data_IF_623453999820
#
_entry.id   IF_623453999820
#
_cell.length_a   1.000
_cell.length_b   1.000
_cell.length_c   1.000
_cell.angle_alpha   90.00
_cell.angle_beta   90.00
_cell.angle_gamma   90.00
#
_symmetry.space_group_name_H-M   'P 1'
#
loop_
_entity.id
_entity.type
_entity.pdbx_description
1 polymer ?
#
# COMPACT_ATOMS: atom_id res chain seq x y z
N UNK A 1 -8.81 0.29 -62.41
CA UNK A 1 -8.90 -0.82 -61.23
C UNK A 1 -9.24 0.50 -59.99
N UNK A 2 -10.02 0.60 -59.64
CA UNK A 2 -10.36 1.78 -58.95
C UNK A 2 -10.18 1.55 -57.24
N UNK A 3 -9.54 2.48 -56.57
CA UNK A 3 -9.10 2.99 -55.44
C UNK A 3 -10.16 3.24 -54.51
N UNK A 4 -11.20 2.15 -54.40
CA UNK A 4 -12.41 2.01 -53.71
C UNK A 4 -11.89 0.95 -52.39
N UNK A 5 -11.96 1.68 -51.51
CA UNK A 5 -12.53 0.69 -50.06
C UNK A 5 -11.45 0.52 -48.96
N UNK A 6 -10.66 1.22 -48.33
CA UNK A 6 -10.25 1.35 -47.27
C UNK A 6 -10.52 2.67 -46.37
N UNK A 7 -11.74 3.00 -46.29
CA UNK A 7 -12.19 3.85 -45.01
C UNK A 7 -12.81 2.81 -43.83
N UNK A 8 -11.76 3.07 -43.28
CA UNK A 8 -11.28 1.96 -42.13
C UNK A 8 -11.93 3.13 -40.96
N UNK A 9 -13.25 2.86 -40.79
CA UNK A 9 -13.68 3.39 -39.64
C UNK A 9 -13.17 3.71 -38.48
N UNK A 10 -12.78 4.39 -38.14
CA UNK A 10 -11.54 4.84 -37.06
C UNK A 10 -12.72 4.86 -35.35
N UNK A 11 -13.18 3.66 -34.77
CA UNK A 11 -13.97 3.90 -33.90
C UNK A 11 -13.25 4.28 -33.17
N UNK A 12 -14.01 5.30 -32.26
CA UNK A 12 -13.78 6.73 -31.30
C UNK A 12 -12.85 5.88 -29.97
N UNK A 13 -11.99 5.93 -29.27
CA UNK A 13 -11.11 5.38 -28.24
C UNK A 13 -12.47 6.03 -27.12
N UNK A 14 -12.90 5.29 -26.24
CA UNK A 14 -13.64 5.45 -25.63
C UNK A 14 -13.05 5.18 -23.83
N UNK A 15 -12.83 5.94 -23.48
CA UNK A 15 -11.71 6.07 -21.69
C UNK A 15 -12.92 5.88 -20.62
N UNK A 16 -13.12 4.67 -19.99
CA UNK A 16 -13.92 4.30 -19.18
C UNK A 16 -13.15 4.91 -17.74
N UNK A 17 -14.06 5.46 -16.74
CA UNK A 17 -13.67 5.94 -15.43
C UNK A 17 -14.25 5.05 -14.55
N UNK A 18 -13.45 4.26 -13.67
CA UNK A 18 -14.30 3.68 -12.31
C UNK A 18 -13.30 4.56 -11.30
N UNK A 19 -14.37 5.20 -10.40
CA UNK A 19 -13.92 5.66 -9.40
C UNK A 19 -14.75 5.24 -7.81
N UNK A 20 -13.91 4.75 -6.91
CA UNK A 20 -14.53 4.10 -5.57
C UNK A 20 -13.69 4.93 -4.20
N UNK A 21 -14.10 4.36 -3.20
CA UNK A 21 -13.22 4.59 -1.92
C UNK A 21 -12.90 3.11 -1.25
N UNK A 22 -11.80 3.26 -1.00
CA UNK A 22 -11.32 2.55 -0.21
C UNK A 22 -11.41 2.67 1.25
N UNK A 23 -11.40 1.54 2.38
CA UNK A 23 -11.81 1.85 3.61
C UNK A 23 -10.35 0.68 3.82
N UNK A 24 -10.04 1.09 5.02
CA UNK A 24 -9.00 0.10 5.85
C UNK A 24 -10.35 -0.49 6.70
N UNK A 25 -9.98 -1.89 6.95
CA UNK A 25 -11.15 -2.53 8.05
C UNK A 25 -10.41 -2.51 9.28
N UNK A 26 -9.14 -2.39 9.05
CA UNK A 26 -7.83 -2.92 10.32
C UNK A 26 -6.80 -1.99 9.60
N UNK A 27 -5.81 -2.02 10.63
CA UNK A 27 -4.09 -1.23 10.34
C UNK A 27 -3.71 -1.48 8.60
N UNK A 28 -2.89 -0.89 7.86
CA UNK A 28 -2.92 -0.78 6.79
C UNK A 28 -0.94 -0.29 6.89
N UNK A 29 -0.15 -1.22 6.50
CA UNK A 29 1.21 -0.80 6.30
C UNK A 29 1.48 -0.49 4.74
N UNK A 30 1.43 -0.22 3.70
CA UNK A 30 1.79 0.02 2.29
C UNK A 30 3.46 0.50 2.56
N UNK A 31 4.21 -0.43 3.04
CA UNK A 31 5.78 0.09 2.76
C UNK A 31 6.30 0.24 1.66
N UNK A 32 7.12 1.27 2.30
CA UNK A 32 8.16 1.97 1.18
C UNK A 32 9.33 1.70 1.15
N UNK A 33 9.38 0.24 1.69
CA UNK A 33 10.84 -0.06 2.02
C UNK A 33 12.45 0.71 2.42
N UNK A 34 11.93 1.83 2.59
CA UNK A 34 12.88 2.70 3.77
C UNK A 34 12.43 2.49 5.28
N UNK A 35 13.79 2.69 5.82
CA UNK A 35 13.06 3.03 7.27
C UNK A 35 13.60 3.92 7.92
N UNK A 36 13.42 4.35 9.35
CA UNK A 36 13.13 6.17 10.08
C UNK A 36 13.68 5.42 11.22
N UNK A 37 14.52 6.38 12.16
CA UNK A 37 14.77 6.13 13.36
C UNK A 37 13.94 7.28 13.95
N UNK A 38 12.82 6.73 14.73
CA UNK A 38 11.97 8.02 15.78
C UNK A 38 11.90 7.77 16.67
N UNK A 39 11.97 9.09 17.73
CA UNK A 39 11.77 8.42 19.33
C UNK A 39 10.19 8.54 19.19
N UNK A 40 10.06 7.49 20.68
CA UNK A 40 8.43 6.55 20.46
C UNK A 40 8.35 6.65 22.09
N UNK A 41 7.54 6.85 22.18
CA UNK A 41 6.74 7.23 23.82
C UNK A 41 7.05 6.15 24.86
N UNK A 42 7.92 6.15 26.08
CA UNK A 42 8.32 5.35 26.82
C UNK A 42 9.08 3.86 26.26
N UNK A 43 9.54 4.43 24.78
CA UNK A 43 11.37 3.65 24.75
C UNK A 43 12.51 4.40 25.77
N UNK A 44 12.98 3.12 26.16
CA UNK A 44 13.78 3.77 27.04
C UNK A 44 15.43 2.72 26.46
N UNK A 45 16.03 3.08 27.06
CA UNK A 45 17.45 2.31 27.48
C UNK A 45 17.48 1.96 28.75
N UNK A 46 18.07 0.81 29.16
CA UNK A 46 18.89 0.47 30.37
C UNK A 46 19.67 0.95 30.92
N UNK A 47 20.27 1.86 30.14
CA UNK A 47 21.49 2.76 30.51
C UNK A 47 20.84 4.37 30.53
N UNK A 48 20.53 5.20 32.23
CA UNK A 48 20.29 5.96 32.33
C UNK A 48 20.60 7.54 31.52
N UNK A 49 19.94 7.89 30.98
CA UNK A 49 19.43 8.97 30.30
C UNK A 49 19.62 8.68 28.52
N UNK A 50 19.72 8.35 28.13
CA UNK A 50 19.93 7.37 26.91
C UNK A 50 18.12 7.59 26.09
N UNK A 51 17.68 8.27 25.41
CA UNK A 51 16.83 8.22 24.73
C UNK A 51 16.84 7.35 23.72
N UNK A 52 16.47 6.35 23.08
CA UNK A 52 16.35 5.37 22.03
C UNK A 52 15.41 6.12 20.91
N UNK A 53 16.24 6.06 19.69
CA UNK A 53 15.53 6.20 18.61
C UNK A 53 15.39 5.24 17.82
N UNK A 54 14.43 3.98 18.28
CA UNK A 54 14.43 2.74 17.21
C UNK A 54 14.27 2.81 15.87
N UNK A 55 14.51 1.89 14.89
CA UNK A 55 14.61 2.06 13.57
C UNK A 55 12.77 1.16 13.28
N UNK A 56 12.23 2.25 12.87
CA UNK A 56 10.85 1.84 12.62
C UNK A 56 10.75 1.72 10.40
N UNK A 57 10.15 0.80 10.16
CA UNK A 57 9.37 0.92 8.73
C UNK A 57 8.26 1.83 8.71
N UNK A 58 8.89 2.48 7.80
CA UNK A 58 8.13 3.78 6.54
C UNK A 58 6.79 3.13 6.26
N UNK A 59 6.31 4.03 6.60
CA UNK A 59 5.07 3.78 5.51
C UNK A 59 5.16 4.65 4.45
N UNK A 60 4.48 4.33 2.76
CA UNK A 60 4.47 5.31 1.41
C UNK A 60 3.84 5.89 1.80
N UNK A 61 4.34 7.83 2.10
CA UNK A 61 3.49 8.75 2.15
C UNK A 61 3.60 9.77 0.73
N UNK A 62 2.68 10.69 0.38
CA UNK A 62 2.73 11.81 -0.37
C UNK A 62 3.39 13.04 0.19
N UNK A 63 3.82 13.83 -0.52
CA UNK A 63 4.41 14.92 -0.80
C UNK A 63 4.42 16.08 0.63
N UNK A 64 2.91 15.45 1.11
CA UNK A 64 2.25 16.19 2.26
C UNK A 64 2.13 15.52 3.20
N UNK A 65 3.12 14.54 3.68
CA UNK A 65 3.37 13.37 4.76
C UNK A 65 2.52 12.41 4.76
N UNK A 66 1.31 12.48 3.79
CA UNK A 66 -0.27 11.50 4.00
C UNK A 66 0.25 10.20 3.73
N UNK A 67 -0.47 9.14 3.71
CA UNK A 67 -0.08 7.82 3.54
C UNK A 67 -0.98 7.62 2.03
N UNK A 68 -0.43 6.75 1.31
CA UNK A 68 -0.72 6.79 0.54
C UNK A 68 -1.18 4.77 -0.47
N UNK A 69 -2.12 4.18 -0.72
CA UNK A 69 -1.90 3.03 -1.37
C UNK A 69 -1.56 3.18 -3.39
N UNK A 70 0.08 3.05 -3.67
CA UNK A 70 0.55 2.99 -4.80
C UNK A 70 -0.86 2.11 -5.81
N UNK A 71 -0.88 2.88 -6.62
CA UNK A 71 -1.71 2.25 -8.03
C UNK A 71 -1.18 1.11 -8.21
N UNK A 72 0.87 0.67 -8.42
CA UNK A 72 1.03 -0.45 -8.56
C UNK A 72 0.68 -1.18 -7.71
N UNK A 73 0.23 -0.89 -6.25
CA UNK A 73 0.31 -1.95 -5.37
C UNK A 73 -1.50 -2.69 -5.47
N UNK A 74 -2.34 -1.63 -5.82
CA UNK A 74 -3.87 -1.82 -6.05
C UNK A 74 -3.61 -2.92 -7.24
N UNK A 75 -3.10 -2.47 -8.53
CA UNK A 75 -2.67 -3.18 -9.52
C UNK A 75 -2.23 -4.75 -9.71
N UNK A 76 -0.95 -4.40 -9.32
CA UNK A 76 -0.49 -6.19 -8.16
C UNK A 76 -1.65 -7.04 -7.38
N UNK A 77 -2.67 -6.29 -6.38
CA UNK A 77 -3.35 -7.22 -5.99
C UNK A 77 -4.86 -7.63 -6.54
N UNK A 78 -5.06 -6.82 -7.52
CA UNK A 78 -6.20 -6.91 -8.67
C UNK A 78 -5.80 -8.62 -9.42
N UNK A 79 -4.44 -7.86 -9.97
CA UNK A 79 -4.08 -8.80 -10.84
C UNK A 79 -3.75 -9.96 -10.39
N UNK A 80 -3.30 -10.78 -9.15
CA UNK A 80 -3.09 -11.65 -8.47
C UNK A 80 -4.39 -12.02 -7.97
N UNK A 81 -5.36 -11.31 -7.58
CA UNK A 81 -6.94 -12.46 -7.52
C UNK A 81 -7.58 -12.55 -8.65
N UNK A 82 -7.34 -11.81 -9.92
CA UNK A 82 -7.97 -12.02 -11.29
C UNK A 82 -6.73 -13.08 -11.88
N UNK A 83 -6.19 -13.47 -11.44
CA UNK A 83 -5.55 -15.00 -11.75
C UNK A 83 -6.07 -16.14 -11.38
N UNK A 84 -6.59 -15.76 -9.57
CA UNK A 84 -6.50 -16.61 -9.66
C UNK A 84 -8.09 -17.27 -9.26
N UNK A 85 -9.28 -16.16 -10.38
CA UNK A 85 -9.68 -16.63 -10.52
C UNK A 85 -10.67 -18.61 -11.04
N UNK A 86 -11.76 -19.18 -10.72
CA UNK A 86 -11.27 -20.52 -11.42
C UNK A 86 -11.46 -20.17 -13.07
N UNK A 87 -11.18 -20.74 -13.77
CA UNK A 87 -11.16 -20.29 -15.68
C UNK A 87 -10.88 -19.23 -15.68
N UNK A 88 -10.12 -18.32 -15.06
CA UNK A 88 -9.09 -17.36 -15.73
C UNK A 88 -8.76 -17.79 -16.96
N UNK A 89 -8.67 -16.40 -17.91
CA UNK A 89 -8.42 -16.35 -18.78
C UNK A 89 -7.30 -15.69 -19.40
N UNK A 90 -6.05 -16.28 -19.01
CA UNK A 90 -4.61 -15.67 -18.91
C UNK A 90 -4.61 -14.63 -19.99
N UNK A 91 -4.81 -14.85 -21.72
CA UNK A 91 -4.80 -13.87 -22.68
C UNK A 91 -5.56 -12.58 -22.30
N UNK A 92 -6.94 -12.69 -21.71
CA UNK A 92 -7.54 -11.34 -21.04
C UNK A 92 -6.91 -10.80 -20.24
N UNK A 93 -6.33 -11.39 -19.33
CA UNK A 93 -5.58 -10.79 -18.04
C UNK A 93 -4.45 -10.26 -18.67
N UNK A 94 -3.35 -10.83 -19.60
CA UNK A 94 -2.19 -10.05 -20.34
C UNK A 94 -2.82 -8.71 -21.40
N UNK A 95 -3.66 -8.59 -21.71
CA UNK A 95 -4.40 -7.66 -22.27
C UNK A 95 -4.82 -6.34 -21.38
N UNK A 96 -5.39 -6.76 -20.64
CA UNK A 96 -6.07 -5.89 -19.21
C UNK A 96 -4.67 -5.21 -18.41
N UNK A 97 -3.77 -5.88 -17.85
CA UNK A 97 -2.59 -5.73 -17.16
C UNK A 97 -1.39 -5.37 -17.77
N UNK A 98 -1.25 -6.31 -19.10
CA UNK A 98 0.22 -6.00 -19.59
C UNK A 98 0.79 -6.87 -19.25
N UNK A 99 1.78 -7.21 -20.37
CA UNK A 99 2.92 -8.84 -19.51
C UNK A 99 4.17 -8.07 -19.95
N UNK A 100 5.15 -8.09 -19.17
CA UNK A 100 6.59 -7.86 -19.06
C UNK A 100 7.53 -8.03 -19.71
N UNK A 101 8.25 -7.81 -20.66
CA UNK A 101 9.43 -7.84 -21.77
C UNK A 101 10.26 -9.26 -21.15
N UNK A 102 10.62 -10.24 -21.88
CA UNK A 102 10.80 -11.11 -21.35
C UNK A 102 11.93 -11.63 -22.65
N UNK A 103 13.23 -12.15 -22.49
CA UNK A 103 14.19 -12.31 -23.52
C UNK A 103 13.41 -12.46 -25.10
N UNK A 104 13.98 -11.25 -25.48
CA UNK A 104 13.76 -11.09 -26.82
C UNK A 104 12.02 -10.98 -27.35
N UNK A 105 11.40 -11.05 -25.99
CA UNK A 105 9.64 -10.74 -26.34
C UNK A 105 9.66 -9.54 -26.17
N UNK A 106 9.35 -8.51 -27.01
CA UNK A 106 8.71 -7.08 -26.38
C UNK A 106 7.33 -7.37 -25.26
N UNK A 107 7.84 -6.28 -24.20
CA UNK A 107 6.73 -5.95 -23.29
C UNK A 107 5.60 -5.27 -24.11
N UNK A 108 4.19 -5.39 -23.38
CA UNK A 108 3.34 -4.81 -23.81
C UNK A 108 2.40 -3.93 -22.65
N UNK A 109 2.18 -2.53 -23.21
CA UNK A 109 1.10 -2.04 -21.69
C UNK A 109 -0.20 -2.85 -21.72
N UNK A 110 -0.80 -2.83 -20.46
CA UNK A 110 -2.06 -2.90 -20.30
C UNK A 110 -3.02 -2.07 -20.88
N UNK A 111 -4.40 -1.83 -20.61
CA UNK A 111 -5.62 -1.45 -21.49
C UNK A 111 -6.06 -0.82 -19.96
N UNK A 112 -5.36 -1.02 -18.77
CA UNK A 112 -5.71 -0.90 -17.29
C UNK A 112 -4.96 0.37 -16.74
N UNK A 113 -5.54 1.01 -16.60
CA UNK A 113 -4.27 2.88 -16.06
C UNK A 113 -5.02 2.28 -14.37
N UNK A 114 -3.79 1.96 -13.39
CA UNK A 114 -4.03 2.35 -11.64
C UNK A 114 -3.59 3.92 -11.14
N UNK A 115 -4.49 4.47 -10.49
CA UNK A 115 -4.22 5.96 -9.90
C UNK A 115 -3.79 5.51 -8.42
N UNK A 116 -3.04 6.24 -8.02
CA UNK A 116 -2.75 6.15 -6.38
C UNK A 116 -3.57 6.60 -5.83
N UNK A 117 -4.40 5.87 -4.64
CA UNK A 117 -5.12 6.28 -3.88
C UNK A 117 -4.38 6.94 -2.56
N UNK A 118 -5.29 8.29 -2.72
CA UNK A 118 -4.51 9.33 -2.05
C UNK A 118 -5.67 9.85 -0.63
N UNK A 119 -5.02 9.67 0.59
CA UNK A 119 -5.95 10.01 1.85
C UNK A 119 -6.47 11.12 1.14
N UNK A 120 -8.10 11.26 1.32
CA UNK A 120 -8.58 12.64 1.87
C UNK A 120 -9.04 12.83 2.74
N UNK A 121 -8.95 14.17 3.19
CA UNK A 121 -9.07 15.22 4.37
C UNK A 121 -10.61 14.87 5.11
N UNK A 122 -11.66 15.06 4.15
CA UNK A 122 -13.26 14.97 4.39
C UNK A 122 -13.12 13.55 5.21
N UNK A 123 -12.79 12.87 4.70
CA UNK A 123 -12.71 11.05 5.25
C UNK A 123 -11.80 11.41 6.64
N UNK A 124 -12.78 11.43 7.37
CA UNK A 124 -12.11 11.79 8.98
C UNK A 124 -11.69 10.33 9.58
N UNK A 125 -10.81 10.17 10.34
CA UNK A 125 -10.58 9.58 10.91
C UNK A 125 -11.12 7.99 10.75
N UNK A 126 -11.35 7.06 10.84
CA UNK A 126 -11.93 5.59 10.84
C UNK A 126 -13.01 5.68 12.51
N UNK A 127 -13.68 5.58 12.37
CA UNK A 127 -14.29 4.74 13.82
C UNK A 127 -13.91 4.19 14.88
N UNK A 128 -13.03 3.56 14.58
CA UNK A 128 -11.80 2.80 15.55
C UNK A 128 -10.82 3.38 15.93
N UNK A 129 -10.60 4.72 15.73
CA UNK A 129 -9.78 6.38 16.44
C UNK A 129 -10.60 7.16 16.87
N UNK A 130 -12.26 7.13 17.17
CA UNK A 130 -12.65 7.85 17.96
C UNK A 130 -11.98 8.30 19.68
N UNK A 131 -11.95 9.80 19.36
CA UNK A 131 -10.62 10.32 20.78
C UNK A 131 -12.10 10.75 21.64
N UNK A 132 -13.27 10.22 21.57
CA UNK A 132 -14.00 9.71 22.91
C UNK A 132 -13.55 9.61 24.19
N UNK A 133 -13.94 10.47 24.86
CA UNK A 133 -13.65 9.62 26.56
C UNK A 133 -13.71 7.82 26.77
N UNK A 134 -12.86 7.35 26.69
CA UNK A 134 -12.62 5.79 27.18
C UNK A 134 -12.39 4.76 25.82
N UNK A 135 -12.21 5.38 24.95
CA UNK A 135 -11.28 4.73 23.21
C UNK A 135 -9.86 5.10 23.53
N UNK A 136 -8.97 3.69 23.33
CA UNK A 136 -7.99 3.73 23.57
C UNK A 136 -6.82 4.15 21.76
N UNK A 137 -6.75 5.27 22.29
CA UNK A 137 -5.47 5.95 20.73
C UNK A 137 -4.40 4.96 21.00
N UNK A 138 -4.13 4.64 19.69
CA UNK A 138 -2.86 4.11 19.60
C UNK A 138 -1.69 4.34 20.03
N UNK A 139 -0.46 3.98 20.66
CA UNK A 139 0.70 4.65 20.91
C UNK A 139 1.21 4.93 19.66
N UNK A 140 1.77 6.40 19.88
CA UNK A 140 2.47 6.96 19.09
C UNK A 140 1.92 7.88 18.21
N UNK A 141 0.53 7.65 18.16
CA UNK A 141 -0.34 8.67 17.16
C UNK A 141 0.16 10.01 16.30
N UNK A 142 -0.08 9.95 15.45
CA UNK A 142 0.11 11.20 14.60
C UNK A 142 -0.72 11.84 14.16
N UNK A 143 -1.85 12.33 14.03
CA UNK A 143 -2.86 13.05 13.73
C UNK A 143 -2.61 13.60 12.63
N UNK A 144 -1.31 14.36 12.16
CA UNK A 144 -0.85 14.61 11.02
C UNK A 144 -1.00 14.32 9.81
N UNK A 145 -0.26 13.03 10.25
CA UNK A 145 -0.18 12.30 8.87
C UNK A 145 -0.93 10.70 8.87
N UNK A 146 -2.08 10.72 9.95
CA UNK A 146 -2.74 10.04 10.32
C UNK A 146 -2.71 8.26 10.28
N UNK A 147 -0.96 8.53 10.89
CA UNK A 147 -0.28 7.16 11.23
C UNK A 147 0.18 6.68 12.70
N UNK A 148 0.28 5.97 12.84
CA UNK A 148 0.61 5.32 14.43
C UNK A 148 2.08 4.24 14.38
N UNK A 149 2.73 3.81 15.36
CA UNK A 149 3.86 2.92 15.40
C UNK A 149 3.28 1.34 16.13
N UNK A 150 2.89 0.37 15.01
CA UNK A 150 2.61 -1.03 16.26
C UNK A 150 4.35 -1.59 16.14
N UNK A 151 4.19 -1.84 17.58
CA UNK A 151 5.61 -2.49 17.80
C UNK A 151 5.11 -4.22 17.90
N UNK A 152 5.83 -4.60 17.16
CA UNK A 152 5.96 -6.43 17.14
C UNK A 152 7.17 -7.28 17.48
N UNK A 153 6.93 -8.33 17.59
CA UNK A 153 7.85 -9.29 18.35
C UNK A 153 7.84 -10.62 18.09
N UNK A 154 8.73 -11.15 17.40
CA UNK A 154 9.28 -12.23 16.75
C UNK A 154 9.38 -13.36 18.19
N UNK A 155 8.56 -14.14 18.54
CA UNK A 155 9.51 -14.96 19.93
C UNK A 155 9.79 -16.51 19.01
N UNK A 156 10.94 -16.96 18.71
CA UNK A 156 11.27 -18.18 18.64
C UNK A 156 10.98 -19.48 19.49
N UNK A 157 9.72 -20.46 18.65
CA UNK A 157 9.05 -21.05 19.81
C UNK A 157 10.00 -22.23 20.55
N UNK A 158 11.14 -22.45 19.68
CA UNK A 158 11.79 -23.69 20.33
C UNK A 158 12.99 -22.79 21.27
N UNK A 159 13.62 -22.34 21.26
CA UNK A 159 14.07 -21.14 22.30
C UNK A 159 13.69 -21.08 23.24
N UNK A 160 12.37 -20.04 22.82
CA UNK A 160 11.43 -18.87 23.66
C UNK A 160 12.45 -18.05 23.58
N UNK A 161 13.33 -17.71 22.89
CA UNK A 161 14.19 -15.87 22.74
C UNK A 161 13.39 -15.00 21.72
N UNK A 162 13.40 -14.11 21.96
CA UNK A 162 13.06 -13.11 21.00
C UNK A 162 13.86 -12.33 20.13
N UNK A 163 13.61 -12.68 19.22
CA UNK A 163 14.75 -12.48 17.74
C UNK A 163 14.66 -10.58 17.61
N UNK A 164 15.95 -10.40 18.38
CA UNK A 164 16.21 -8.68 17.91
C UNK A 164 16.07 -7.97 16.91
N UNK A 165 15.98 -8.94 15.63
CA UNK A 165 16.16 -8.41 14.55
C UNK A 165 15.09 -8.28 14.05
N UNK A 166 13.94 -9.37 14.71
CA UNK A 166 12.16 -9.16 14.66
C UNK A 166 11.27 -8.37 15.41
N UNK A 167 11.94 -7.30 15.77
CA UNK A 167 11.08 -6.23 16.47
C UNK A 167 11.29 -5.60 15.63
N UNK A 168 9.73 -4.84 14.88
CA UNK A 168 9.40 -4.45 14.17
C UNK A 168 8.37 -3.47 14.68
N UNK A 169 9.01 -2.05 14.32
CA UNK A 169 7.78 -0.62 14.21
C UNK A 169 7.53 -0.52 13.49
N UNK A 170 6.24 -0.92 13.07
CA UNK A 170 5.53 -0.55 11.38
C UNK A 170 4.74 0.37 11.64
N UNK A 171 5.35 1.56 11.19
CA UNK A 171 4.09 3.23 10.63
C UNK A 171 3.02 2.37 10.05
N UNK A 172 1.58 2.59 10.87
CA UNK A 172 0.49 2.06 9.96
C UNK A 172 -1.16 3.52 10.18
N UNK A 173 -1.64 2.65 8.69
CA UNK A 173 -2.43 3.91 8.68
C UNK A 173 -3.69 3.31 8.80
#
# INVERSE_FOLDING_TARGET
MTEESRAESVRPWVRYRIQGSLIAQSPLHPGSGATINKPLSGARDERPGQDIEPEIQQVLCDSAGRPIIPGSTIKGLFHQQARNLPGADMTLLEQLYGRQAEDKIHGRGGRLLFQDAVLRPEQTIPPLFDPSPGKKIPMDWDPGRFTYVAPGTAIDRRTRTVEEAKLYCTGSA
#
